data_IF_136870680079
#
_entry.id   IF_136870680079
#
_cell.length_a   1.000
_cell.length_b   1.000
_cell.length_c   1.000
_cell.angle_alpha   90.00
_cell.angle_beta   90.00
_cell.angle_gamma   90.00
#
_symmetry.space_group_name_H-M   'P 1'
#
loop_
_entity.id
_entity.type
_entity.pdbx_description
1 polymer ?
#
# COMPACT_ATOMS: atom_id res chain seq x y z
N UNK A 1 -17.63 17.72 0.04
CA UNK A 1 -16.87 18.83 0.04
C UNK A 1 -16.63 19.08 1.82
N UNK A 2 -15.47 19.70 1.25
CA UNK A 2 -14.97 20.49 3.03
C UNK A 2 -14.79 21.89 2.36
N UNK A 3 -15.19 22.49 3.49
CA UNK A 3 -15.53 24.11 2.70
C UNK A 3 -15.41 24.12 1.50
N UNK A 4 -16.42 23.69 0.64
CA UNK A 4 -16.35 23.95 -0.37
C UNK A 4 -15.91 23.69 -1.54
N UNK A 5 -14.78 22.62 -1.72
CA UNK A 5 -13.76 22.50 -2.29
C UNK A 5 -14.07 20.98 -2.64
N UNK A 6 -13.76 20.03 -3.55
CA UNK A 6 -13.66 18.53 -3.60
C UNK A 6 -12.30 18.34 -3.55
N UNK A 7 -12.26 18.15 -2.04
CA UNK A 7 -11.24 17.55 -1.67
C UNK A 7 -10.83 16.22 -1.91
N UNK A 8 -10.90 15.37 -2.81
CA UNK A 8 -10.53 13.97 -3.41
C UNK A 8 -8.94 14.07 -3.22
N UNK A 9 -8.45 13.71 -2.10
CA UNK A 9 -7.26 12.92 -1.71
C UNK A 9 -7.48 11.64 -2.91
N UNK A 10 -7.47 11.20 -3.74
CA UNK A 10 -7.09 10.10 -4.20
C UNK A 10 -5.48 9.77 -3.96
N UNK A 11 -5.08 9.48 -2.49
CA UNK A 11 -3.83 8.39 -2.41
C UNK A 11 -3.50 7.24 -3.19
N UNK A 12 -2.76 7.60 -4.48
CA UNK A 12 -2.58 6.62 -5.14
C UNK A 12 -2.15 5.34 -4.19
N UNK A 13 -3.04 4.35 -4.28
CA UNK A 13 -2.85 3.01 -3.74
C UNK A 13 -1.38 2.76 -4.25
N UNK A 14 -0.81 2.31 -3.41
CA UNK A 14 0.25 1.15 -3.31
C UNK A 14 -0.87 -0.17 -3.82
N UNK A 15 -0.03 -1.16 -4.91
CA UNK A 15 -0.41 -2.59 -4.63
C UNK A 15 0.86 -3.35 -5.37
N UNK A 16 0.90 -4.44 -4.20
CA UNK A 16 2.02 -5.80 -4.98
C UNK A 16 0.89 -6.94 -5.26
N UNK A 17 1.28 -7.44 -6.19
CA UNK A 17 0.59 -8.81 -6.90
C UNK A 17 2.31 -9.51 -6.86
N UNK A 18 2.21 -10.56 -6.28
CA UNK A 18 3.17 -11.70 -6.25
C UNK A 18 2.73 -13.08 -6.26
N UNK A 19 2.76 -13.79 -6.63
CA UNK A 19 2.75 -15.53 -6.58
C UNK A 19 3.35 -16.10 -5.47
N UNK A 20 4.55 -15.46 -5.41
CA UNK A 20 5.52 -16.06 -4.50
C UNK A 20 5.17 -15.57 -3.33
N UNK A 21 5.04 -16.62 -1.79
CA UNK A 21 4.84 -16.59 -0.53
C UNK A 21 5.55 -15.57 -0.12
N UNK A 22 7.17 -16.04 -0.11
CA UNK A 22 8.30 -15.69 0.22
C UNK A 22 8.78 -14.25 -0.18
N UNK A 23 8.28 -13.76 -1.72
CA UNK A 23 8.52 -12.07 -1.79
C UNK A 23 7.77 -11.07 -1.36
N UNK A 24 6.13 -12.37 -1.06
CA UNK A 24 5.27 -11.33 -0.05
C UNK A 24 5.48 -10.91 1.06
N UNK A 25 6.30 -11.99 2.02
CA UNK A 25 7.07 -12.32 2.58
C UNK A 25 8.29 -11.05 3.23
N UNK A 26 9.08 -11.15 2.08
CA UNK A 26 10.39 -10.35 1.93
C UNK A 26 9.97 -8.75 1.90
N UNK A 27 8.94 -8.43 1.01
CA UNK A 27 8.19 -7.27 0.82
C UNK A 27 7.90 -7.28 2.13
N UNK A 28 6.56 -7.92 3.02
CA UNK A 28 5.78 -6.83 4.08
C UNK A 28 7.09 -6.58 5.19
N UNK A 29 7.95 -7.72 5.71
CA UNK A 29 9.09 -7.86 6.27
C UNK A 29 9.38 -6.27 5.95
N UNK A 30 9.95 -5.94 5.25
CA UNK A 30 10.52 -4.23 5.33
C UNK A 30 9.54 -3.14 4.98
N UNK A 31 8.37 -3.33 5.27
CA UNK A 31 7.01 -2.61 5.18
C UNK A 31 6.89 -2.46 6.73
N UNK A 32 7.42 -3.36 7.18
CA UNK A 32 6.59 -3.21 9.02
C UNK A 32 8.44 -2.92 9.56
N UNK A 33 9.16 -2.69 8.96
CA UNK A 33 10.72 -2.19 9.38
C UNK A 33 10.48 -0.80 8.96
N UNK A 34 9.92 -0.43 8.05
CA UNK A 34 9.75 1.54 8.06
C UNK A 34 8.18 2.10 8.22
N UNK A 35 7.71 0.86 9.27
CA UNK A 35 6.16 1.36 9.94
C UNK A 35 5.13 1.64 8.83
N UNK A 36 5.16 1.16 7.52
CA UNK A 36 4.12 1.20 6.56
C UNK A 36 3.11 0.10 6.68
N UNK A 37 1.63 0.59 6.88
CA UNK A 37 0.72 -0.47 7.21
C UNK A 37 0.07 -1.13 6.21
N UNK A 38 0.05 -2.70 5.63
CA UNK A 38 -0.12 -2.51 4.53
C UNK A 38 -1.53 -4.09 4.68
N UNK A 39 -2.25 -3.97 3.93
CA UNK A 39 -3.05 -5.24 4.14
C UNK A 39 -3.04 -5.91 3.08
N UNK A 40 -3.46 -7.62 3.32
CA UNK A 40 -3.42 -8.62 1.83
C UNK A 40 -5.09 -8.64 2.04
N UNK A 41 -5.24 -8.60 0.71
CA UNK A 41 -6.45 -8.96 -0.06
C UNK A 41 -6.61 -10.12 -0.71
N UNK A 42 -7.35 -11.02 0.16
CA UNK A 42 -7.78 -12.39 -0.64
C UNK A 42 -9.14 -12.75 -1.02
N UNK A 43 -9.02 -12.32 -2.42
CA UNK A 43 -10.09 -12.54 -3.65
C UNK A 43 -10.34 -13.84 -3.82
N UNK A 44 -10.61 -14.73 -2.78
CA UNK A 44 -11.11 -16.28 -3.22
C UNK A 44 -9.80 -16.98 -2.23
N UNK A 45 -9.18 -17.90 -2.41
CA UNK A 45 -8.44 -18.93 -1.98
C UNK A 45 -6.88 -18.70 -2.28
N UNK A 46 -6.61 -17.60 -2.81
CA UNK A 46 -5.23 -17.03 -2.49
C UNK A 46 -5.02 -15.87 -2.73
N UNK A 47 -4.55 -15.17 -1.60
CA UNK A 47 -4.10 -13.82 -1.26
C UNK A 47 -2.64 -13.70 -2.01
N UNK A 48 -2.53 -13.42 -3.04
CA UNK A 48 -1.14 -13.24 -3.55
C UNK A 48 -1.35 -11.43 -4.07
N UNK A 49 -2.25 -10.56 -3.15
CA UNK A 49 -1.98 -9.26 -3.37
C UNK A 49 -1.75 -8.54 -2.12
N UNK A 50 -1.07 -7.38 -2.01
CA UNK A 50 -0.93 -6.73 -0.90
C UNK A 50 -1.13 -5.31 -1.66
N UNK A 51 -2.20 -4.24 -0.12
CA UNK A 51 -2.92 -3.14 -0.54
C UNK A 51 -1.90 -2.25 0.43
N UNK A 52 -1.49 -1.00 0.32
CA UNK A 52 -1.40 0.25 0.76
C UNK A 52 -2.41 1.32 0.51
N UNK A 53 -3.18 1.17 1.41
CA UNK A 53 -4.39 2.94 0.68
C UNK A 53 -4.14 3.60 2.32
N UNK A 54 -3.70 3.39 3.56
CA UNK A 54 -3.79 4.13 4.72
C UNK A 54 -2.59 5.63 4.25
N UNK A 55 -3.25 6.52 3.94
CA UNK A 55 -2.71 7.62 3.95
C UNK A 55 -1.16 7.92 3.94
N UNK A 56 -1.05 7.89 5.87
CA UNK A 56 0.99 7.96 6.12
C UNK A 56 1.52 6.68 5.31
N UNK A 57 0.81 6.10 5.41
CA UNK A 57 1.65 4.66 4.94
C UNK A 57 1.93 4.98 3.35
N UNK A 58 1.10 5.65 3.04
CA UNK A 58 1.32 6.17 1.03
C UNK A 58 2.13 7.20 1.47
N UNK A 59 2.26 8.12 2.30
CA UNK A 59 3.41 9.18 2.28
C UNK A 59 4.49 8.39 2.65
N UNK A 60 4.94 7.34 3.98
CA UNK A 60 6.10 6.64 4.20
C UNK A 60 6.47 5.84 2.35
N UNK A 61 5.83 4.87 1.84
CA UNK A 61 6.14 4.66 0.46
C UNK A 61 6.82 6.18 -0.30
N UNK A 62 5.69 6.64 -0.14
CA UNK A 62 6.51 8.14 -1.42
C UNK A 62 7.87 8.69 -0.99
N UNK A 63 8.27 8.71 0.53
CA UNK A 63 9.41 9.22 1.37
C UNK A 63 10.31 8.13 0.86
N UNK A 64 10.22 6.91 0.65
CA UNK A 64 10.67 5.70 0.55
C UNK A 64 11.68 5.38 -1.21
N UNK A 65 10.35 5.30 -1.78
CA UNK A 65 10.20 4.62 -3.38
C UNK A 65 10.12 5.93 -4.18
N UNK A 66 9.88 6.77 -3.72
CA UNK A 66 9.56 7.97 -4.46
C UNK A 66 7.94 8.22 -4.69
N UNK A 67 7.52 9.56 -4.91
CA UNK A 67 6.21 9.80 -5.37
C UNK A 67 5.66 9.41 -6.79
N UNK A 68 4.69 8.67 -6.47
CA UNK A 68 3.99 7.95 -7.78
C UNK A 68 3.21 8.96 -8.85
N UNK A 69 4.20 8.98 -9.94
CA UNK A 69 3.87 10.21 -10.66
C UNK A 69 2.59 9.47 -11.76
#
# INVERSE_FOLDING_TARGET
MVAGERKRYEYPRYYFTNKSDDIRKLFTDALDLVGVEWTTLARGSDPFSISIARKASVTLMDTHVGPKR
#
